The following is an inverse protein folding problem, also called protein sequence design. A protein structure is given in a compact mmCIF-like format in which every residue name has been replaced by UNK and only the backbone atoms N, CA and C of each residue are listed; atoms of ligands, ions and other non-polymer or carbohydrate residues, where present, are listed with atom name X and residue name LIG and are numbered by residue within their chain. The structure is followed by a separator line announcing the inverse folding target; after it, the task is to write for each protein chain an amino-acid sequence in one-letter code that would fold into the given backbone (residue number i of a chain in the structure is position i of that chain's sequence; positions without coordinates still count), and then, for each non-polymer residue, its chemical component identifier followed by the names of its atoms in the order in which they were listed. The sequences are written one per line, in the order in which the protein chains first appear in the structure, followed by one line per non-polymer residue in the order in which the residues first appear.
data_IF_930621148248
#
_entry.id   IF_930621148248
#
_cell.length_a   1.000
_cell.length_b   1.000
_cell.length_c   1.000
_cell.angle_alpha   90.00
_cell.angle_beta   90.00
_cell.angle_gamma   90.00
#
_symmetry.space_group_name_H-M   'P 1'
#
loop_
_entity.id
_entity.type
_entity.pdbx_description
1 polymer ?
#
# COMPACT_ATOMS: atom_id res chain seq x y z
N UNK A 1 78.96 40.83 -18.96
CA UNK A 1 79.58 40.75 -17.58
C UNK A 1 79.65 39.90 -16.90
N UNK A 2 80.72 38.91 -16.44
CA UNK A 2 81.02 37.99 -15.13
C UNK A 2 79.55 36.83 -15.13
N UNK A 3 80.12 35.26 -15.58
CA UNK A 3 81.28 34.37 -15.01
C UNK A 3 80.62 33.80 -13.96
N UNK A 4 81.00 32.22 -14.09
CA UNK A 4 81.20 31.98 -12.83
C UNK A 4 80.21 31.06 -11.42
N UNK A 5 79.37 30.03 -11.38
CA UNK A 5 80.35 28.98 -10.24
C UNK A 5 79.47 28.72 -9.00
N UNK A 6 79.36 27.68 -8.28
CA UNK A 6 80.04 26.74 -7.86
C UNK A 6 79.15 25.97 -7.02
N UNK A 7 79.36 24.41 -6.90
CA UNK A 7 78.92 23.54 -6.60
C UNK A 7 79.15 22.89 -5.02
N UNK A 8 78.69 22.35 -3.76
CA UNK A 8 78.84 21.75 -2.63
C UNK A 8 78.22 22.41 -2.06
N UNK A 9 77.53 21.93 -0.34
CA UNK A 9 77.55 20.43 -0.06
C UNK A 9 77.98 20.18 1.38
N UNK A 10 77.05 20.24 2.65
CA UNK A 10 77.92 19.34 3.33
C UNK A 10 76.87 18.72 4.39
N UNK A 11 77.01 17.54 5.30
CA UNK A 11 76.55 16.67 5.52
C UNK A 11 75.70 16.97 6.99
N UNK A 12 74.72 16.56 7.97
CA UNK A 12 75.02 16.26 9.17
C UNK A 12 73.08 15.43 9.28
N UNK A 13 73.79 13.91 9.40
CA UNK A 13 73.18 12.87 9.89
C UNK A 13 72.38 12.47 11.68
N UNK A 14 71.69 11.85 11.92
CA UNK A 14 70.58 10.69 11.58
C UNK A 14 69.16 10.80 12.77
N UNK A 15 68.20 9.74 11.77
CA UNK A 15 66.82 9.28 12.33
C UNK A 15 66.33 9.27 13.74
N UNK A 16 64.85 8.87 14.21
CA UNK A 16 64.61 7.87 13.75
C UNK A 16 62.97 7.82 13.20
N UNK A 17 62.54 6.74 12.47
CA UNK A 17 61.13 5.70 12.45
C UNK A 17 59.89 5.98 11.91
N UNK A 18 59.74 6.21 10.97
CA UNK A 18 58.38 5.24 10.32
C UNK A 18 57.88 4.80 9.04
N UNK A 19 58.18 3.70 8.97
CA UNK A 19 57.56 3.12 7.67
C UNK A 19 56.38 2.92 7.75
N UNK A 20 55.61 3.35 6.23
CA UNK A 20 54.49 2.70 5.71
C UNK A 20 54.69 2.14 4.17
N UNK A 21 54.64 1.45 3.53
CA UNK A 21 54.66 1.79 2.14
C UNK A 21 52.52 1.69 1.87
N UNK A 22 52.61 2.96 1.20
CA UNK A 22 50.79 2.79 1.36
C UNK A 22 51.06 2.12 -0.41
N UNK A 23 50.55 0.77 -0.51
CA UNK A 23 50.09 -0.34 -1.24
C UNK A 23 48.69 -0.01 -0.36
N UNK A 24 47.62 0.45 -1.40
CA UNK A 24 45.96 0.71 -1.01
C UNK A 24 44.83 0.99 -1.99
N UNK A 25 44.89 1.65 -2.92
CA UNK A 25 43.85 2.09 -3.41
C UNK A 25 43.45 1.88 -4.80
N UNK A 26 43.91 0.83 -5.16
CA UNK A 26 43.52 -0.17 -6.21
C UNK A 26 42.72 -0.85 -5.97
N UNK A 27 42.12 -1.55 -5.01
CA UNK A 27 41.15 -2.27 -4.21
C UNK A 27 39.71 -1.71 -3.92
N UNK A 28 39.74 -0.71 -3.41
CA UNK A 28 38.81 0.03 -3.41
C UNK A 28 37.78 0.20 -4.59
N UNK A 29 38.38 0.56 -5.48
CA UNK A 29 37.69 0.88 -6.74
C UNK A 29 37.12 -0.17 -7.29
N UNK A 30 37.92 -0.93 -7.41
CA UNK A 30 37.55 -2.82 -8.02
C UNK A 30 36.36 -3.29 -7.18
N UNK A 31 36.13 -2.78 -5.78
CA UNK A 31 35.25 -3.08 -4.93
C UNK A 31 33.82 -2.55 -5.63
N UNK A 32 34.21 -1.16 -5.50
CA UNK A 32 32.72 -0.42 -6.13
C UNK A 32 31.88 -0.71 -7.27
N UNK A 33 32.76 -1.30 -8.40
CA UNK A 33 32.35 -2.09 -9.37
C UNK A 33 31.36 -3.16 -9.75
N UNK A 34 31.32 -3.58 -8.46
CA UNK A 34 31.10 -4.96 -8.29
C UNK A 34 29.47 -5.21 -7.38
N UNK A 35 29.04 -3.96 -7.11
CA UNK A 35 28.03 -3.58 -6.29
C UNK A 35 26.77 -2.91 -7.41
N UNK A 36 26.86 -3.36 -8.47
CA UNK A 36 25.70 -3.41 -9.85
C UNK A 36 25.53 -4.73 -10.29
N UNK A 37 25.38 -6.07 -9.23
CA UNK A 37 24.75 -6.93 -9.20
C UNK A 37 23.44 -7.04 -9.48
N UNK A 38 22.83 -6.57 -10.44
CA UNK A 38 21.51 -7.55 -10.19
C UNK A 38 21.53 -8.87 -9.78
N UNK A 39 20.77 -8.84 -8.65
CA UNK A 39 20.53 -10.04 -7.94
C UNK A 39 19.52 -10.72 -8.61
N UNK A 40 20.10 -11.82 -9.35
CA UNK A 40 19.03 -12.61 -10.14
C UNK A 40 18.08 -13.48 -9.41
N UNK A 41 18.26 -13.33 -7.93
CA UNK A 41 17.51 -14.55 -6.70
C UNK A 41 16.83 -12.71 -6.58
N UNK A 42 16.78 -11.62 -6.22
CA UNK A 42 15.96 -10.97 -6.01
C UNK A 42 14.69 -10.30 -7.11
N UNK A 43 15.51 -10.58 -8.11
CA UNK A 43 14.43 -10.81 -9.42
C UNK A 43 13.61 -11.57 -9.70
N UNK A 44 14.05 -12.90 -8.80
CA UNK A 44 13.05 -14.06 -9.40
C UNK A 44 11.89 -13.94 -8.32
N UNK A 45 12.55 -13.60 -7.42
CA UNK A 45 11.64 -13.78 -5.71
C UNK A 45 10.59 -12.76 -6.24
N UNK A 46 10.91 -11.24 -6.81
CA UNK A 46 9.78 -10.33 -6.89
C UNK A 46 8.76 -10.97 -8.03
N UNK A 47 9.36 -11.70 -8.95
CA UNK A 47 8.64 -12.24 -10.24
C UNK A 47 7.89 -13.43 -9.96
N UNK A 48 8.60 -14.43 -9.12
CA UNK A 48 7.74 -15.46 -8.29
C UNK A 48 6.71 -14.75 -7.30
N UNK A 49 6.27 -13.54 -6.60
CA UNK A 49 5.69 -12.73 -5.66
C UNK A 49 4.89 -12.19 -6.99
N UNK A 50 5.10 -11.93 -7.95
CA UNK A 50 3.71 -10.76 -8.92
C UNK A 50 2.83 -12.20 -9.50
N UNK A 51 4.05 -13.43 -9.95
CA UNK A 51 3.37 -14.30 -10.38
C UNK A 51 2.23 -15.15 -9.26
N UNK A 52 2.24 -15.29 -8.24
CA UNK A 52 1.43 -15.80 -7.30
C UNK A 52 0.32 -14.77 -6.96
N UNK A 53 0.66 -13.39 -6.74
CA UNK A 53 -0.30 -12.65 -6.73
C UNK A 53 -1.53 -13.08 -7.89
N UNK A 54 -1.04 -12.79 -8.96
CA UNK A 54 -2.31 -12.70 -10.35
C UNK A 54 -2.80 -13.64 -10.30
N UNK A 55 -2.04 -14.83 -10.08
CA UNK A 55 -2.51 -16.32 -9.93
C UNK A 55 -4.06 -16.05 -8.76
N UNK A 56 -3.27 -15.66 -7.95
CA UNK A 56 -4.85 -15.89 -7.01
C UNK A 56 -5.59 -14.71 -7.13
N UNK A 57 -5.46 -13.35 -7.94
CA UNK A 57 -6.53 -12.52 -8.37
C UNK A 57 -6.94 -13.49 -9.23
N UNK A 58 -6.74 -14.09 -10.29
CA UNK A 58 -7.25 -14.80 -11.36
C UNK A 58 -8.25 -16.08 -10.11
N UNK A 59 -8.04 -16.44 -9.75
CA UNK A 59 -8.99 -17.63 -8.34
C UNK A 59 -9.66 -16.70 -8.42
N UNK A 60 -9.29 -15.51 -7.33
CA UNK A 60 -10.57 -14.59 -6.79
C UNK A 60 -11.32 -14.39 -8.12
N UNK A 61 -11.07 -14.18 -9.00
CA UNK A 61 -11.92 -13.54 -10.08
C UNK A 61 -12.87 -14.65 -10.34
N UNK A 62 -12.64 -15.94 -10.37
CA UNK A 62 -13.14 -17.34 -10.33
C UNK A 62 -14.07 -17.37 -9.90
N UNK A 63 -13.88 -17.73 -8.58
CA UNK A 63 -14.23 -18.10 -7.08
C UNK A 63 -13.78 -17.71 -6.03
N UNK A 64 -14.56 -16.28 -6.03
CA UNK A 64 -13.74 -15.03 -4.99
C UNK A 64 -13.67 -16.06 -3.37
N UNK A 65 -14.36 -16.82 -2.88
CA UNK A 65 -14.55 -17.67 -1.81
C UNK A 65 -12.55 -18.13 -1.03
N UNK A 66 -12.65 -19.15 -2.39
CA UNK A 66 -11.23 -19.91 -2.95
C UNK A 66 -10.12 -18.99 -3.20
N UNK A 67 -10.30 -18.09 -3.83
CA UNK A 67 -9.34 -16.87 -4.08
C UNK A 67 -8.78 -15.82 -2.94
N UNK A 68 -9.62 -15.79 -2.18
CA UNK A 68 -9.30 -14.97 -0.85
C UNK A 68 -8.45 -16.16 0.00
N UNK A 69 -8.89 -17.28 0.41
CA UNK A 69 -8.26 -18.37 1.02
C UNK A 69 -7.03 -18.76 0.40
N UNK A 70 -6.87 -18.85 -0.72
CA UNK A 70 -5.42 -18.63 -1.42
C UNK A 70 -4.47 -17.65 -1.13
N UNK A 71 -5.38 -16.12 -1.11
CA UNK A 71 -4.48 -15.10 -0.88
C UNK A 71 -4.04 -15.15 0.30
N UNK A 72 -4.88 -15.66 1.30
CA UNK A 72 -4.63 -15.69 2.97
C UNK A 72 -3.49 -16.79 3.26
N UNK A 73 -3.30 -17.56 2.35
CA UNK A 73 -2.43 -18.90 2.58
C UNK A 73 -0.64 -18.82 1.94
N UNK A 74 -1.26 -17.77 1.20
CA UNK A 74 0.28 -17.39 0.32
C UNK A 74 0.94 -15.79 1.14
N UNK A 75 -0.11 -15.40 2.29
CA UNK A 75 0.58 -13.86 2.69
C UNK A 75 0.59 -13.31 2.06
N UNK A 76 -0.02 -13.13 0.85
CA UNK A 76 -0.68 -11.62 0.19
C UNK A 76 -1.56 -10.61 1.33
N UNK A 77 -2.58 -11.26 2.20
CA UNK A 77 -3.32 -10.99 3.30
C UNK A 77 -2.87 -11.25 4.39
N UNK A 78 -2.73 -10.52 5.37
CA UNK A 78 -1.69 -10.49 6.89
C UNK A 78 -2.52 -11.55 7.42
N UNK A 79 -4.22 -11.52 7.42
CA UNK A 79 -5.17 -12.89 7.78
C UNK A 79 -6.00 -12.84 7.24
N UNK A 80 -6.77 -13.92 7.73
CA UNK A 80 -8.48 -14.10 8.01
C UNK A 80 -9.35 -13.41 8.12
N UNK A 81 -8.96 -12.30 9.28
CA UNK A 81 -9.81 -10.96 9.49
C UNK A 81 -10.56 -10.67 8.33
N UNK A 82 -11.72 -10.08 8.67
CA UNK A 82 -12.77 -9.26 7.75
C UNK A 82 -11.71 -7.55 7.44
N UNK A 83 -11.35 -7.16 8.16
CA UNK A 83 -10.44 -6.12 8.16
C UNK A 83 -9.34 -5.58 6.98
N UNK A 84 -8.70 -7.17 7.47
CA UNK A 84 -7.45 -6.99 5.81
C UNK A 84 -7.68 -7.78 4.92
N UNK A 85 -8.90 -8.39 4.25
CA UNK A 85 -9.45 -8.77 3.28
C UNK A 85 -10.29 -7.59 2.54
N UNK A 86 -10.83 -6.68 3.38
CA UNK A 86 -11.75 -6.04 3.26
C UNK A 86 -10.41 -4.76 2.75
N UNK A 87 -9.37 -4.86 3.32
CA UNK A 87 -8.04 -3.78 2.70
C UNK A 87 -7.61 -4.30 1.93
N UNK A 88 -7.38 -5.41 1.31
CA UNK A 88 -6.93 -6.06 0.38
C UNK A 88 -7.96 -5.30 -0.83
N UNK A 89 -9.00 -5.87 -0.93
CA UNK A 89 -10.26 -5.71 -1.94
C UNK A 89 -10.28 -4.00 -2.45
N UNK A 90 -9.85 -3.37 -1.24
CA UNK A 90 -9.99 -1.90 -1.64
C UNK A 90 -8.36 -1.40 -2.53
N UNK A 91 -7.68 -2.04 -1.91
CA UNK A 91 -5.76 -1.58 -2.97
C UNK A 91 -5.68 -2.68 -4.09
N UNK A 92 -6.37 -3.62 -4.08
CA UNK A 92 -5.74 -4.53 -5.12
C UNK A 92 -6.19 -4.73 -6.42
N UNK A 93 -4.83 -4.23 -7.43
CA UNK A 93 -5.65 -4.28 -8.81
C UNK A 93 -5.82 -5.40 -9.67
N UNK A 94 -6.69 -5.88 -10.45
CA UNK A 94 -7.02 -6.37 -11.33
C UNK A 94 -8.33 -7.45 -10.79
N UNK A 95 -8.47 -6.93 -9.70
CA UNK A 95 -10.11 -7.92 -8.90
C UNK A 95 -11.12 -7.14 -10.03
N UNK A 96 -11.99 -8.02 -10.56
CA UNK A 96 -12.71 -7.80 -10.80
C UNK A 96 -13.96 -7.16 -9.83
N UNK A 97 -14.49 -5.70 -10.41
CA UNK A 97 -15.64 -5.12 -9.17
C UNK A 97 -16.69 -6.05 -9.34
N UNK A 98 -17.20 -7.10 -10.51
CA UNK A 98 -18.34 -7.47 -10.22
C UNK A 98 -17.85 -8.96 -9.10
N UNK A 99 -17.36 -9.69 -9.14
CA UNK A 99 -17.04 -10.67 -8.11
C UNK A 99 -16.82 -9.64 -7.15
N UNK A 100 -16.29 -9.06 -6.84
CA UNK A 100 -16.28 -7.77 -5.05
C UNK A 100 -18.08 -8.13 -4.84
N UNK A 101 -18.41 -7.14 -5.50
CA UNK A 101 -19.88 -6.70 -5.05
C UNK A 101 -20.48 -8.27 -5.01
N UNK A 102 -20.63 -9.19 -5.48
CA UNK A 102 -21.06 -10.18 -5.40
C UNK A 102 -20.52 -11.05 -4.27
N UNK A 103 -18.97 -11.00 -4.02
CA UNK A 103 -18.57 -11.63 -2.42
C UNK A 103 -19.09 -11.17 -1.47
N UNK A 104 -18.81 -9.81 -1.37
CA UNK A 104 -19.99 -8.88 -0.57
C UNK A 104 -20.97 -9.13 -0.12
N UNK A 105 -21.95 -9.15 -1.02
CA UNK A 105 -23.11 -9.50 -1.24
C UNK A 105 -23.59 -10.67 -0.58
N UNK A 106 -22.60 -11.70 -0.47
CA UNK A 106 -23.19 -13.40 -0.08
C UNK A 106 -23.84 -12.97 1.47
N UNK A 107 -24.81 -14.15 1.40
CA UNK A 107 -25.78 -14.17 3.13
C UNK A 107 -24.74 -14.24 4.42
N UNK A 108 -23.39 -14.92 3.94
CA UNK A 108 -22.82 -15.54 5.21
C UNK A 108 -22.38 -14.48 5.90
N UNK A 109 -22.26 -14.75 7.67
CA UNK A 109 -21.59 -14.36 8.47
C UNK A 109 -20.12 -13.44 8.16
N UNK A 110 -19.60 -14.35 7.61
CA UNK A 110 -17.87 -13.95 7.29
C UNK A 110 -17.79 -12.63 6.49
N UNK A 111 -18.80 -12.84 5.14
CA UNK A 111 -18.28 -12.12 3.79
C UNK A 111 -19.23 -10.63 4.14
N UNK A 112 -20.35 -10.61 5.54
CA UNK A 112 -21.00 -9.75 5.68
C UNK A 112 -20.24 -9.01 6.96
N UNK A 113 -19.03 -9.35 7.82
CA UNK A 113 -18.21 -8.33 8.44
C UNK A 113 -17.79 -7.96 7.56
N UNK A 114 -17.02 -8.65 6.47
CA UNK A 114 -15.75 -8.12 5.36
C UNK A 114 -16.60 -7.21 4.61
N UNK A 115 -17.91 -7.23 4.73
CA UNK A 115 -18.60 -5.83 3.84
C UNK A 115 -18.51 -4.41 5.04
N UNK A 116 -18.95 -4.85 6.64
CA UNK A 116 -19.26 -3.86 6.88
C UNK A 116 -17.69 -3.45 7.00
N UNK A 117 -16.57 -3.96 7.47
CA UNK A 117 -14.90 -3.37 7.35
C UNK A 117 -14.91 -2.45 5.96
N UNK A 118 -15.23 -3.13 4.86
CA UNK A 118 -15.21 -2.72 3.49
C UNK A 118 -15.67 -0.84 3.63
N UNK A 119 -16.77 -1.08 3.71
CA UNK A 119 -17.36 0.67 4.14
C UNK A 119 -16.83 0.98 4.91
N UNK A 120 -16.72 1.12 6.01
CA UNK A 120 -15.66 1.33 7.32
C UNK A 120 -14.64 2.20 6.56
N UNK A 121 -13.90 1.64 5.60
CA UNK A 121 -12.21 1.85 5.07
C UNK A 121 -12.82 3.39 3.87
N UNK A 122 -13.84 3.46 4.09
CA UNK A 122 -14.03 4.51 2.88
C UNK A 122 -14.47 5.19 3.77
N UNK A 123 -13.88 6.50 3.28
CA UNK A 123 -14.04 7.96 4.08
C UNK A 123 -15.16 8.89 3.34
N UNK A 124 -15.91 9.09 4.26
CA UNK A 124 -17.72 9.52 3.61
C UNK A 124 -17.44 11.36 4.36
N UNK A 125 -16.29 11.58 4.95
CA UNK A 125 -16.98 12.84 5.75
C UNK A 125 -16.48 13.63 5.39
N UNK A 126 -17.27 15.49 5.29
CA UNK A 126 -17.29 16.04 4.11
C UNK A 126 -17.67 16.07 2.60
N UNK A 127 -18.20 14.87 2.62
CA UNK A 127 -18.62 14.35 1.44
C UNK A 127 -20.47 14.81 1.11
N UNK A 128 -20.44 15.28 0.03
CA UNK A 128 -22.13 15.75 -0.19
C UNK A 128 -22.69 13.97 -0.22
N UNK A 129 -24.27 14.05 0.08
CA UNK A 129 -24.60 13.02 -0.09
C UNK A 129 -23.99 12.06 -1.54
N UNK A 130 -24.24 13.10 -3.00
CA UNK A 130 -24.38 12.34 -3.79
C UNK A 130 -22.78 11.99 -4.38
N UNK A 131 -21.69 12.27 -3.56
CA UNK A 131 -20.37 12.52 -4.00
C UNK A 131 -19.82 11.30 -2.83
N UNK A 132 -20.50 11.02 -1.79
CA UNK A 132 -20.30 9.88 -0.94
C UNK A 132 -20.66 8.56 -1.78
N UNK A 133 -21.90 8.60 -2.42
CA UNK A 133 -22.93 7.41 -3.41
C UNK A 133 -21.40 7.24 -4.33
N UNK A 134 -21.75 8.21 -5.12
CA UNK A 134 -20.99 7.97 -6.43
C UNK A 134 -19.31 7.16 -5.63
N UNK A 135 -18.45 7.59 -4.67
CA UNK A 135 -17.02 6.98 -4.20
C UNK A 135 -18.00 5.61 -4.09
N UNK A 136 -18.73 5.42 -3.39
CA UNK A 136 -18.91 4.22 -2.74
C UNK A 136 -19.63 2.99 -4.02
N UNK A 137 -20.56 3.23 -4.74
CA UNK A 137 -20.90 2.74 -6.28
C UNK A 137 -19.31 2.55 -7.04
N UNK A 138 -18.56 3.59 -7.39
CA UNK A 138 -16.70 3.63 -7.76
C UNK A 138 -16.16 2.06 -7.85
N UNK A 139 -16.32 1.56 -6.21
CA UNK A 139 -15.47 0.68 -5.50
C UNK A 139 -15.81 -0.72 -6.07
N UNK A 140 -16.95 -0.78 -6.55
CA UNK A 140 -17.42 -2.31 -6.71
C UNK A 140 -18.78 -1.94 -7.71
N UNK A 141 -19.28 -3.49 -8.05
CA UNK A 141 -20.61 -3.59 -8.94
C UNK A 141 -21.59 -4.14 -7.90
N UNK A 142 -22.55 -3.12 -7.91
CA UNK A 142 -23.53 -3.59 -7.01
C UNK A 142 -23.89 -4.92 -7.85
N UNK A 143 -24.58 -5.80 -6.98
CA UNK A 143 -25.94 -7.31 -7.32
C UNK A 143 -26.63 -6.96 -7.33
N UNK A 144 -26.83 -7.27 -8.94
CA UNK A 144 -28.49 -7.50 -9.52
C UNK A 144 -29.86 -8.03 -8.64
N UNK A 145 -29.36 -9.01 -7.06
CA UNK A 145 -30.13 -8.91 -6.53
C UNK A 145 -30.69 -8.15 -5.20
N UNK A 146 -31.85 -7.39 -5.06
CA UNK A 146 -32.47 -6.78 -4.60
C UNK A 146 -32.30 -6.56 -2.99
N UNK A 147 -32.31 -7.74 -2.55
CA UNK A 147 -31.93 -8.12 -1.16
C UNK A 147 -30.18 -7.80 -0.57
N UNK A 148 -29.41 -7.74 -1.51
CA UNK A 148 -28.10 -7.66 -1.80
C UNK A 148 -27.43 -6.29 -2.21
N UNK A 149 -28.51 -5.68 -2.23
CA UNK A 149 -28.37 -4.04 -2.84
C UNK A 149 -28.71 -2.88 -1.68
N UNK A 150 -30.24 -3.38 -1.19
CA UNK A 150 -30.42 -3.21 0.62
C UNK A 150 -29.72 -3.28 1.84
N UNK A 151 -28.53 -4.44 1.35
CA UNK A 151 -27.69 -4.21 2.60
C UNK A 151 -27.01 -3.37 2.33
N UNK A 152 -26.06 -3.82 0.83
CA UNK A 152 -25.06 -2.52 0.84
C UNK A 152 -26.36 -1.14 0.96
N UNK A 153 -26.70 -0.90 1.28
CA UNK A 153 -27.69 0.93 1.37
C UNK A 153 -28.03 1.03 2.73
N UNK A 154 -28.13 -0.26 3.65
CA UNK A 154 -28.25 0.27 5.14
C UNK A 154 -26.64 0.66 5.65
N UNK A 155 -25.80 -0.30 5.17
CA UNK A 155 -24.54 -0.37 5.58
C UNK A 155 -24.01 1.09 5.41
N UNK A 156 -24.31 1.76 3.99
CA UNK A 156 -23.68 3.06 3.13
C UNK A 156 -23.94 3.94 3.98
N UNK A 157 -25.93 4.50 4.54
CA UNK A 157 -26.58 5.08 5.07
C UNK A 157 -26.25 4.82 6.27
N UNK A 158 -25.50 4.00 7.24
CA UNK A 158 -25.47 4.21 8.78
C UNK A 158 -23.92 5.15 8.53
N UNK A 159 -23.02 4.42 7.69
CA UNK A 159 -21.19 4.75 7.87
C UNK A 159 -21.45 6.34 7.43
N UNK A 160 -22.57 6.81 6.41
CA UNK A 160 -23.08 8.66 5.78
C UNK A 160 -23.13 9.31 7.26
N UNK A 161 -24.11 8.91 7.63
CA UNK A 161 -24.74 9.21 9.13
C UNK A 161 -23.57 9.92 9.83
N UNK A 162 -22.64 8.75 10.49
CA UNK A 162 -21.47 8.83 11.20
C UNK A 162 -21.04 10.02 11.27
N UNK A 163 -20.37 9.50 9.49
CA UNK A 163 -19.08 10.93 9.01
C UNK A 163 -19.99 12.05 8.69
N UNK A 164 -21.37 12.23 8.98
CA UNK A 164 -22.23 13.47 8.57
C UNK A 164 -23.11 13.77 9.72
N UNK A 165 -22.77 14.02 10.97
CA UNK A 165 -24.11 14.21 11.77
C UNK A 165 -25.06 15.48 11.03
N UNK A 166 -24.48 16.34 10.75
CA UNK A 166 -24.93 17.91 10.57
C UNK A 166 -25.65 17.65 8.91
N UNK A 167 -25.70 16.70 8.38
CA UNK A 167 -26.25 16.41 6.73
C UNK A 167 -27.88 16.65 7.01
N UNK A 168 -28.05 15.99 8.04
CA UNK A 168 -29.62 14.97 8.27
C UNK A 168 -30.41 16.27 9.12
N UNK A 169 -30.52 17.42 8.83
CA UNK A 169 -30.64 18.34 9.63
C UNK A 169 -30.77 19.61 9.15
N UNK A 170 -30.53 20.12 7.88
CA UNK A 170 -30.73 21.82 7.17
C UNK A 170 -31.65 21.34 6.41
N UNK A 171 -32.82 21.10 7.37
CA UNK A 171 -34.36 21.12 6.96
C UNK A 171 -34.44 22.69 7.73
N UNK A 172 -34.69 23.52 7.45
CA UNK A 172 -34.61 24.91 7.43
C UNK A 172 -35.31 25.48 9.08
N UNK A 173 -35.80 24.43 10.03
CA UNK A 173 -36.50 24.99 11.20
C UNK A 173 -35.71 24.53 12.41
N UNK A 174 -35.51 24.06 12.19
CA UNK A 174 -34.70 24.04 13.78
C UNK A 174 -33.09 24.41 14.04
N UNK A 175 -32.89 26.12 13.48
CA UNK A 175 -32.11 26.57 14.07
C UNK A 175 -32.06 26.49 15.66
N UNK A 176 -31.57 25.65 16.93
CA UNK A 176 -31.24 26.24 18.15
C UNK A 176 -29.93 25.44 18.87
N UNK A 177 -28.92 25.65 17.95
CA UNK A 177 -27.40 25.54 18.88
C UNK A 177 -26.89 26.75 18.63
N UNK A 178 -27.00 28.21 18.93
CA UNK A 178 -26.58 29.15 19.06
C UNK A 178 -27.53 29.90 20.17
N UNK A 179 -27.50 30.08 21.85
CA UNK A 179 -26.63 30.75 22.37
C UNK A 179 -26.70 29.78 24.03
N UNK A 180 -25.69 29.64 24.50
CA UNK A 180 -25.78 30.01 26.14
C UNK A 180 -25.64 31.07 26.91
N UNK A 181 -26.43 31.66 27.46
CA UNK A 181 -26.49 32.48 28.81
C UNK A 181 -26.18 31.87 30.06
#
# INVERSE_FOLDING_TARGET
MAQAGDETGDEVTPLPDRITATSGNTEVLRQSLLDNTDDPIRFETARRKKTALLEGIKKFNFQPTCGIDFLVGTGFIPSSLPSDIARFLLTADGLSKSMIGGYLGEGDKKNLAVMHAFVDFLDFRTLGFLDALRLFLQKFRLPGEAQKIDRFMLKFAERYLDGNPCTLFKNASEQRCLFPT
#
